data_IF_148526169020
#
_entry.id   IF_148526169020
#
_cell.length_a   1.000
_cell.length_b   1.000
_cell.length_c   1.000
_cell.angle_alpha   90.00
_cell.angle_beta   90.00
_cell.angle_gamma   90.00
#
_symmetry.space_group_name_H-M   'P 1'
#
loop_
_entity.id
_entity.type
_entity.pdbx_description
1 polymer ?
#
# COMPACT_ATOMS: atom_id res chain seq x y z
N UNK A 1 17.11 -22.90 -7.99
CA UNK A 1 18.90 -22.54 -8.06
C UNK A 1 18.81 -21.08 -7.01
N UNK A 2 20.21 -21.26 -5.96
CA UNK A 2 19.75 -19.45 -4.92
C UNK A 2 20.75 -18.36 -6.11
N UNK A 3 20.50 -17.32 -6.17
CA UNK A 3 20.84 -16.43 -7.08
C UNK A 3 22.16 -16.51 -6.13
N UNK A 4 23.94 -16.33 -6.95
CA UNK A 4 24.76 -15.77 -6.21
C UNK A 4 25.30 -14.89 -5.57
N UNK A 5 25.81 -14.65 -4.30
CA UNK A 5 25.81 -13.19 -3.44
C UNK A 5 26.34 -12.43 -4.44
N UNK A 6 25.20 -11.65 -4.90
CA UNK A 6 26.24 -10.40 -5.41
C UNK A 6 24.77 -10.08 -6.71
N UNK A 7 24.00 -10.42 -7.30
CA UNK A 7 23.58 -10.31 -8.30
C UNK A 7 22.36 -9.34 -7.94
N UNK A 8 21.72 -8.35 -8.04
CA UNK A 8 20.76 -7.80 -7.98
C UNK A 8 19.59 -8.21 -8.34
N UNK A 9 18.11 -8.46 -7.72
CA UNK A 9 16.70 -8.45 -8.22
C UNK A 9 16.54 -7.63 -9.48
N UNK A 10 15.98 -8.46 -10.75
CA UNK A 10 15.86 -7.54 -11.44
C UNK A 10 14.23 -6.83 -11.57
N UNK A 11 14.10 -5.93 -11.27
CA UNK A 11 12.18 -5.49 -11.14
C UNK A 11 12.13 -4.23 -12.17
N UNK A 12 11.42 -4.17 -13.38
CA UNK A 12 10.98 -3.08 -13.99
C UNK A 12 10.44 -1.73 -13.78
N UNK A 13 10.11 -1.77 -12.60
CA UNK A 13 9.30 -0.42 -12.07
C UNK A 13 9.56 -0.22 -10.39
N UNK A 14 9.14 0.73 -9.68
CA UNK A 14 9.35 1.39 -8.61
C UNK A 14 7.90 1.92 -8.66
N UNK A 15 7.01 2.11 -7.94
CA UNK A 15 5.99 3.45 -7.59
C UNK A 15 5.65 3.79 -6.93
N UNK A 16 5.18 5.35 -6.51
CA UNK A 16 5.61 5.71 -5.11
C UNK A 16 4.24 6.67 -5.14
N UNK A 17 3.45 6.23 -4.19
CA UNK A 17 1.94 6.98 -4.20
C UNK A 17 2.24 8.73 -3.59
N UNK A 18 0.96 9.29 -3.86
CA UNK A 18 1.04 10.91 -2.51
C UNK A 18 0.61 10.49 -1.61
N UNK A 19 0.26 11.13 -0.99
CA UNK A 19 0.03 11.07 0.15
C UNK A 19 -1.43 10.46 0.73
N UNK A 20 -1.46 9.38 1.44
CA UNK A 20 -2.73 8.64 1.29
C UNK A 20 -3.04 8.73 2.82
N UNK A 21 -4.33 8.08 3.08
CA UNK A 21 -4.76 7.72 4.49
C UNK A 21 -5.54 6.60 4.61
N UNK A 22 -4.51 5.57 5.45
CA UNK A 22 -4.88 4.11 5.65
C UNK A 22 -6.52 3.86 6.75
N UNK A 23 -6.80 3.46 6.36
CA UNK A 23 -8.35 2.43 7.07
C UNK A 23 -8.53 1.32 7.29
N UNK A 24 -8.35 1.00 8.39
CA UNK A 24 -7.81 -0.77 9.31
C UNK A 24 -9.16 -0.53 9.38
N UNK A 25 -9.87 -2.04 8.97
CA UNK A 25 -11.05 -2.39 9.41
C UNK A 25 -10.48 -3.88 10.82
N UNK A 26 -11.11 -3.20 12.02
CA UNK A 26 -10.41 -3.67 12.80
C UNK A 26 -11.45 -5.38 13.15
N UNK A 27 -10.59 -6.32 13.89
CA UNK A 27 -11.75 -7.56 13.24
C UNK A 27 -12.58 -7.59 14.51
N UNK A 28 -13.49 -8.58 14.62
CA UNK A 28 -14.26 -8.65 15.74
C UNK A 28 -15.19 -7.62 15.99
N UNK A 29 -15.89 -6.62 14.85
CA UNK A 29 -16.47 -5.81 15.36
C UNK A 29 -17.94 -5.85 14.23
N UNK A 30 -18.96 -5.61 14.82
CA UNK A 30 -20.25 -5.58 13.53
C UNK A 30 -20.40 -4.59 12.20
N UNK A 31 -19.30 -3.85 12.15
CA UNK A 31 -18.95 -3.30 11.23
C UNK A 31 -18.99 -4.15 9.66
N UNK A 32 -19.85 -3.58 8.51
CA UNK A 32 -19.45 -3.95 7.48
C UNK A 32 -18.85 -3.32 6.36
N UNK A 33 -18.00 -4.18 5.83
CA UNK A 33 -16.80 -3.65 4.96
C UNK A 33 -17.91 -2.94 3.72
N UNK A 34 -18.62 -3.54 3.38
CA UNK A 34 -19.91 -3.57 2.37
C UNK A 34 -20.21 -2.35 2.24
N UNK A 35 -20.63 -1.69 4.14
CA UNK A 35 -21.20 -0.70 4.06
C UNK A 35 -20.07 0.81 3.88
N UNK A 36 -19.08 0.52 4.06
CA UNK A 36 -18.12 1.36 4.23
C UNK A 36 -17.75 1.13 3.02
N UNK A 37 -17.76 0.83 1.35
CA UNK A 37 -17.42 0.76 0.59
C UNK A 37 -18.59 1.71 -0.28
N UNK A 38 -19.57 1.39 -0.09
CA UNK A 38 -20.66 1.94 -0.57
C UNK A 38 -21.09 3.38 0.04
N UNK A 39 -20.72 4.01 1.10
CA UNK A 39 -20.55 4.92 1.38
C UNK A 39 -19.25 5.75 0.74
N UNK A 40 -18.00 5.27 0.68
CA UNK A 40 -16.96 5.83 0.06
C UNK A 40 -17.50 6.17 -1.64
N UNK A 41 -18.10 5.42 -2.27
CA UNK A 41 -18.72 5.21 -3.51
C UNK A 41 -19.23 6.47 -3.79
N UNK A 42 -20.38 6.79 -2.74
CA UNK A 42 -21.51 7.38 -2.97
C UNK A 42 -20.62 9.07 -3.05
N UNK A 43 -19.92 9.19 -1.61
CA UNK A 43 -18.89 10.47 -2.17
C UNK A 43 -18.13 10.01 -2.97
N UNK A 44 -17.58 9.65 -4.08
CA UNK A 44 -16.91 9.71 -5.19
C UNK A 44 -15.28 9.36 -4.75
N UNK A 45 -15.28 8.69 -3.53
CA UNK A 45 -13.60 8.91 -2.95
C UNK A 45 -13.29 7.50 -3.64
N UNK A 46 -11.89 7.57 -4.31
CA UNK A 46 -11.12 6.54 -4.48
C UNK A 46 -10.35 5.65 -3.69
N UNK A 47 -10.33 4.20 -3.75
CA UNK A 47 -9.55 3.53 -2.85
C UNK A 47 -8.37 3.13 -3.91
N UNK A 48 -7.29 3.19 -3.54
CA UNK A 48 -6.29 2.78 -4.62
C UNK A 48 -5.08 1.94 -4.15
N UNK A 49 -5.65 1.59 -3.05
CA UNK A 49 -5.00 0.35 -2.23
C UNK A 49 -6.49 -0.82 -1.54
N UNK A 50 -6.73 -1.74 -1.59
CA UNK A 50 -7.60 -2.57 -0.53
C UNK A 50 -6.73 -3.80 -0.17
N UNK A 51 -7.05 -4.18 0.65
CA UNK A 51 -6.69 -5.72 1.17
C UNK A 51 -7.57 -6.29 1.82
N UNK A 52 -8.33 -7.58 2.01
CA UNK A 52 -9.13 -7.71 2.74
C UNK A 52 -8.77 -9.42 3.07
N UNK A 53 -9.37 -9.48 4.32
CA UNK A 53 -9.00 -11.12 4.77
C UNK A 53 -10.35 -11.42 5.18
N UNK A 54 -10.67 -12.48 4.39
CA UNK A 54 -12.03 -13.13 5.45
C UNK A 54 -12.36 -14.19 5.93
N UNK A 55 -12.20 -14.21 7.64
CA UNK A 55 -12.09 -15.25 8.36
C UNK A 55 -13.27 -14.81 9.43
N UNK A 56 -13.61 -16.55 9.23
CA UNK A 56 -15.14 -16.91 10.23
C UNK A 56 -15.87 -16.00 9.92
N UNK A 57 -16.67 -15.35 8.59
CA UNK A 57 -17.56 -14.55 8.45
C UNK A 57 -17.36 -12.97 8.29
N UNK A 58 -16.27 -12.70 8.99
CA UNK A 58 -15.72 -11.13 9.20
C UNK A 58 -14.84 -10.85 8.00
N UNK A 59 -14.91 -9.40 7.97
CA UNK A 59 -13.97 -9.09 6.94
C UNK A 59 -12.69 -8.06 7.98
N UNK A 60 -11.88 -8.76 8.01
CA UNK A 60 -10.48 -7.88 8.49
C UNK A 60 -9.40 -7.07 7.24
N UNK A 61 -9.00 -6.16 7.38
CA UNK A 61 -8.04 -5.59 6.15
C UNK A 61 -7.37 -4.17 6.74
N UNK A 62 -7.22 -3.38 5.62
CA UNK A 62 -7.35 -2.41 4.79
C UNK A 62 -7.44 -1.65 3.51
N UNK A 63 -7.56 -0.33 3.61
CA UNK A 63 -7.88 0.17 2.51
C UNK A 63 -7.09 1.70 2.90
N UNK A 64 -6.99 2.38 1.33
CA UNK A 64 -5.87 3.83 1.53
C UNK A 64 -7.44 4.46 0.71
N UNK A 65 -7.05 5.74 1.31
CA UNK A 65 -7.89 6.80 0.67
C UNK A 65 -6.70 8.21 0.09
N UNK A 66 -6.92 9.49 -0.83
CA UNK A 66 -5.89 10.25 -1.13
C UNK A 66 -6.46 10.96 0.31
N UNK A 67 -5.03 11.56 0.87
CA UNK A 67 -5.61 12.75 1.68
C UNK A 67 -6.42 13.62 1.52
N UNK A 68 -6.36 14.06 0.30
CA UNK A 68 -7.64 15.34 -0.20
C UNK A 68 -8.72 14.40 -0.19
N UNK A 69 -9.14 13.43 0.11
CA UNK A 69 -10.43 12.73 0.18
C UNK A 69 -11.09 12.75 1.80
N UNK A 70 -9.82 12.85 2.59
CA UNK A 70 -10.03 12.98 4.33
C UNK A 70 -11.60 13.40 4.83
N UNK A 71 -11.39 14.74 4.45
CA UNK A 71 -12.87 15.26 4.62
C UNK A 71 -13.67 14.88 4.16
N UNK A 72 -13.95 14.65 3.49
CA UNK A 72 -15.38 13.88 2.66
C UNK A 72 -15.83 12.68 2.85
N UNK A 73 -14.48 11.38 3.76
CA UNK A 73 -14.42 10.39 4.18
C UNK A 73 -14.96 10.56 5.68
N UNK A 74 -14.58 11.86 6.56
CA UNK A 74 -14.87 12.10 8.07
C UNK A 74 -16.47 11.66 8.50
N UNK A 75 -17.33 11.89 7.99
CA UNK A 75 -18.79 11.62 8.36
C UNK A 75 -18.78 10.05 8.43
N UNK A 76 -17.94 9.28 7.29
CA UNK A 76 -18.51 7.77 7.35
C UNK A 76 -17.20 7.35 8.39
N UNK A 77 -16.22 8.04 8.65
CA UNK A 77 -15.03 7.34 9.76
C UNK A 77 -15.40 7.48 11.01
N UNK A 78 -16.26 8.79 11.45
CA UNK A 78 -17.18 8.93 12.39
C UNK A 78 -18.15 7.75 13.05
N UNK A 79 -18.76 7.82 12.01
CA UNK A 79 -20.16 6.82 12.28
C UNK A 79 -19.48 5.41 11.93
N UNK A 80 -18.34 5.06 12.54
CA UNK A 80 -17.74 3.59 12.46
C UNK A 80 -16.49 3.37 13.36
N UNK A 81 -16.33 4.36 14.37
CA UNK A 81 -15.32 4.94 14.85
C UNK A 81 -14.97 3.73 15.93
N UNK A 82 -15.58 2.78 16.46
CA UNK A 82 -15.41 1.87 17.07
C UNK A 82 -14.76 0.48 16.40
N UNK A 83 -14.99 0.62 14.98
CA UNK A 83 -14.52 -0.84 14.07
C UNK A 83 -13.35 -0.39 13.22
N UNK A 84 -12.97 0.88 13.22
CA UNK A 84 -11.98 1.60 12.30
C UNK A 84 -10.63 2.20 13.04
N UNK A 85 -9.46 1.92 12.32
CA UNK A 85 -8.52 2.56 12.92
C UNK A 85 -8.20 3.91 11.50
N UNK A 86 -7.80 4.40 11.94
CA UNK A 86 -7.40 5.91 10.71
C UNK A 86 -5.59 5.96 11.06
N UNK A 87 -4.96 5.67 9.93
CA UNK A 87 -3.63 5.88 10.02
C UNK A 87 -3.61 7.40 9.25
N UNK A 88 -2.81 8.17 9.56
CA UNK A 88 -2.65 9.42 8.32
C UNK A 88 -1.15 9.63 7.78
N UNK A 89 -0.99 10.76 6.84
CA UNK A 89 0.17 10.45 6.41
C UNK A 89 1.07 9.21 6.17
N UNK A 90 0.21 8.35 5.44
CA UNK A 90 0.62 6.85 4.88
C UNK A 90 1.07 7.12 3.69
N UNK A 91 1.72 6.19 3.08
CA UNK A 91 2.49 5.86 1.91
C UNK A 91 2.39 4.62 1.38
N UNK A 92 2.06 4.56 -0.15
CA UNK A 92 2.83 3.22 -0.48
C UNK A 92 3.73 3.10 -2.05
N UNK A 93 4.72 1.84 -1.82
CA UNK A 93 5.99 1.78 -2.35
C UNK A 93 5.24 0.36 -2.89
N UNK A 94 5.12 0.71 -4.51
CA UNK A 94 4.97 -0.64 -5.52
C UNK A 94 6.08 -1.18 -6.39
N UNK A 95 6.28 -2.41 -6.18
CA UNK A 95 7.16 -2.80 -6.97
C UNK A 95 6.73 -3.95 -7.78
N UNK A 96 7.17 -3.76 -9.43
CA UNK A 96 6.21 -4.50 -10.42
C UNK A 96 7.59 -5.19 -11.27
N UNK A 97 7.11 -6.03 -12.03
CA UNK A 97 7.04 -7.02 -11.70
C UNK A 97 7.06 -7.97 -10.17
N UNK A 98 6.42 -8.58 -9.97
CA UNK A 98 6.36 -9.49 -8.85
C UNK A 98 6.25 -10.91 -8.96
N UNK A 99 6.04 -11.39 -9.88
CA UNK A 99 6.00 -12.55 -10.42
C UNK A 99 6.67 -13.72 -9.25
N UNK A 100 5.71 -13.67 -8.49
CA UNK A 100 5.42 -14.10 -7.61
C UNK A 100 6.57 -14.82 -7.01
N UNK A 101 7.93 -14.07 -6.57
CA UNK A 101 8.98 -13.93 -6.29
C UNK A 101 9.00 -13.76 -4.69
N UNK A 102 9.51 -14.97 -4.03
CA UNK A 102 9.53 -15.15 -2.59
C UNK A 102 11.17 -14.29 -2.30
N UNK A 103 12.06 -13.59 -2.86
CA UNK A 103 12.87 -13.07 -2.82
C UNK A 103 13.12 -12.04 -2.79
N UNK A 104 12.27 -10.68 -3.48
CA UNK A 104 11.63 -9.94 -3.81
C UNK A 104 10.90 -9.45 -2.19
N UNK A 105 9.67 -10.40 -2.17
CA UNK A 105 9.21 -10.18 -0.68
C UNK A 105 10.02 -10.05 0.44
N UNK A 106 11.45 -10.99 0.70
CA UNK A 106 11.95 -10.83 1.78
C UNK A 106 13.15 -10.01 1.93
N UNK A 107 13.10 -9.33 0.35
CA UNK A 107 14.55 -8.41 0.11
C UNK A 107 13.69 -6.88 0.57
N UNK A 108 12.29 -7.07 0.48
CA UNK A 108 11.20 -5.77 0.92
C UNK A 108 11.41 -5.68 2.48
N UNK A 109 10.81 -6.68 2.87
CA UNK A 109 10.87 -6.82 4.58
C UNK A 109 12.03 -6.49 5.38
N UNK A 110 13.01 -7.27 5.08
CA UNK A 110 14.56 -7.11 5.43
C UNK A 110 14.56 -5.79 5.43
N UNK A 111 14.85 -5.16 4.02
CA UNK A 111 15.50 -3.65 3.57
C UNK A 111 14.38 -2.51 4.40
N UNK A 112 13.21 -2.83 4.76
CA UNK A 112 12.49 -2.23 6.31
C UNK A 112 12.79 -2.42 7.26
N UNK A 113 13.24 -3.65 7.58
CA UNK A 113 13.35 -3.59 9.26
C UNK A 113 14.36 -3.27 9.30
N UNK A 114 15.76 -3.19 8.45
CA UNK A 114 17.10 -2.77 8.73
C UNK A 114 16.93 -1.77 8.96
N UNK A 115 16.05 -0.57 8.00
CA UNK A 115 15.91 0.96 8.30
C UNK A 115 14.87 1.30 9.15
N UNK A 116 14.13 0.51 10.01
CA UNK A 116 12.67 1.00 11.12
C UNK A 116 12.00 1.63 10.17
N UNK A 117 11.81 1.13 9.31
CA UNK A 117 10.61 1.40 8.22
C UNK A 117 9.51 0.72 8.67
N UNK A 118 7.88 1.53 9.47
CA UNK A 118 7.09 0.63 9.57
C UNK A 118 6.12 0.27 8.32
N UNK A 119 5.75 -1.14 8.57
CA UNK A 119 4.91 -1.41 7.62
C UNK A 119 3.83 -1.58 8.04
N UNK A 120 2.59 -0.83 7.67
CA UNK A 120 1.33 -0.83 7.77
C UNK A 120 -0.13 -1.71 7.15
N UNK A 121 0.59 -2.08 6.19
CA UNK A 121 -0.15 -3.12 5.41
C UNK A 121 0.67 -3.37 3.73
N UNK A 122 0.56 -4.91 3.46
CA UNK A 122 1.05 -5.42 2.54
C UNK A 122 0.17 -6.00 1.59
N UNK A 123 0.15 -5.84 0.12
CA UNK A 123 -0.77 -6.16 -0.56
C UNK A 123 0.23 -6.79 -1.80
N UNK A 124 -0.23 -8.36 -2.16
CA UNK A 124 0.61 -9.15 -3.46
C UNK A 124 -0.45 -9.59 -4.38
N UNK A 125 -0.35 -9.12 -5.37
CA UNK A 125 -0.96 -10.00 -6.72
C UNK A 125 -0.20 -10.61 -7.72
N UNK A 126 -0.26 -11.17 -8.78
CA UNK A 126 0.27 -11.93 -9.93
C UNK A 126 1.89 -10.60 -10.20
N UNK A 127 1.19 -9.49 -10.58
CA UNK A 127 2.17 -8.09 -10.97
C UNK A 127 3.04 -7.76 -10.34
N UNK A 128 1.99 -7.17 -9.29
CA UNK A 128 2.56 -6.40 -8.40
C UNK A 128 2.79 -6.82 -6.71
N UNK A 129 4.14 -6.04 -5.97
CA UNK A 129 3.96 -5.89 -4.52
C UNK A 129 3.99 -4.92 -4.08
N UNK A 130 2.77 -4.57 -3.26
CA UNK A 130 2.90 -3.20 -2.76
C UNK A 130 2.88 -3.22 -0.91
N UNK A 131 3.58 -2.33 -0.51
CA UNK A 131 4.11 -2.24 1.14
C UNK A 131 3.52 -0.62 1.16
N UNK A 132 2.54 -0.39 2.42
CA UNK A 132 2.49 0.65 3.04
C UNK A 132 3.14 1.32 4.24
N UNK A 133 3.62 2.39 4.10
CA UNK A 133 4.22 3.14 5.15
C UNK A 133 4.41 4.23 5.26
N UNK A 134 4.89 5.18 6.50
CA UNK A 134 5.14 6.39 6.59
C UNK A 134 5.34 7.42 5.46
N UNK A 135 4.13 8.34 5.15
CA UNK A 135 4.85 8.89 3.39
C UNK A 135 6.01 9.43 3.67
N UNK A 136 6.31 10.57 4.03
CA UNK A 136 7.64 11.30 4.72
C UNK A 136 9.24 10.07 4.62
N UNK A 137 8.66 8.82 5.04
CA UNK A 137 10.22 7.86 4.46
C UNK A 137 10.25 7.14 3.30
N UNK A 138 8.73 7.29 1.96
CA UNK A 138 8.51 6.72 0.90
C UNK A 138 10.26 6.74 0.44
N UNK A 139 10.94 7.44 0.44
CA UNK A 139 12.06 7.45 -0.30
C UNK A 139 13.35 6.96 0.27
N UNK A 140 13.09 7.43 1.31
CA UNK A 140 14.28 5.89 2.05
C UNK A 140 14.01 4.52 1.81
N UNK A 141 12.30 4.17 1.58
CA UNK A 141 11.69 2.48 1.41
C UNK A 141 12.02 2.51 -0.21
N UNK A 142 12.42 2.93 -0.67
CA UNK A 142 12.51 3.14 -2.50
C UNK A 142 14.00 3.01 -2.37
N UNK A 143 15.12 3.71 -1.54
CA UNK A 143 16.35 3.65 -1.77
C UNK A 143 16.77 1.94 -0.77
N UNK A 144 15.74 1.25 0.39
CA UNK A 144 15.97 0.36 0.98
C UNK A 144 15.71 -0.77 -0.21
N UNK A 145 15.04 -0.72 -1.28
CA UNK A 145 14.56 -1.77 -2.09
C UNK A 145 15.91 -1.85 -3.44
N UNK A 146 16.30 -1.01 -3.37
CA UNK A 146 17.44 -0.31 -4.10
C UNK A 146 18.69 -0.78 -4.19
N UNK A 147 19.22 -1.35 -2.72
CA UNK A 147 19.84 -1.72 -2.08
C UNK A 147 20.30 -3.11 -3.31
N UNK A 148 19.31 -4.36 -2.74
CA UNK A 148 18.88 -5.41 -3.63
C UNK A 148 18.46 -5.32 -4.76
N UNK A 149 18.04 -4.75 -5.62
CA UNK A 149 17.08 -4.50 -6.86
C UNK A 149 17.67 -3.62 -7.34
N UNK A 150 17.60 -4.08 -9.05
CA UNK A 150 18.08 -2.82 -10.05
C UNK A 150 17.22 -3.02 -10.68
N UNK A 151 16.93 -1.66 -11.59
CA UNK A 151 16.07 -1.11 -12.36
C UNK A 151 17.03 -1.01 -13.82
N UNK A 152 15.80 -0.98 -15.10
CA UNK A 152 16.32 -1.19 -16.51
C UNK A 152 16.88 0.79 -16.38
N UNK A 153 17.54 0.70 -17.46
CA UNK A 153 18.29 2.29 -17.44
C UNK A 153 16.49 2.96 -17.94
N UNK A 154 15.98 2.58 -18.61
CA UNK A 154 14.64 3.19 -19.19
C UNK A 154 13.88 3.47 -18.37
N UNK A 155 13.82 3.08 -16.78
CA UNK A 155 12.45 3.23 -16.04
C UNK A 155 11.91 4.53 -15.83
N UNK A 156 10.05 4.22 -15.53
CA UNK A 156 9.32 5.17 -15.43
C UNK A 156 10.14 6.09 -14.09
N UNK A 157 9.41 7.42 -13.93
CA UNK A 157 9.83 8.11 -12.59
C UNK A 157 8.81 7.56 -11.78
N UNK A 158 9.43 7.69 -10.56
CA UNK A 158 8.29 6.38 -9.08
C UNK A 158 7.52 7.19 -8.73
N UNK A 159 7.10 8.84 -8.72
CA UNK A 159 6.17 9.28 -8.69
C UNK A 159 5.17 9.91 -9.85
N UNK A 160 3.77 9.46 -10.36
CA UNK A 160 3.44 10.06 -11.48
C UNK A 160 3.48 11.32 -11.64
N UNK A 161 4.05 11.69 -13.15
CA UNK A 161 4.33 13.08 -13.22
C UNK A 161 2.58 13.39 -13.55
N UNK A 162 1.63 13.21 -13.64
CA UNK A 162 0.44 13.66 -13.92
C UNK A 162 -0.83 12.65 -12.74
N UNK A 163 -1.92 13.93 -11.80
CA UNK A 163 -2.69 13.29 -11.38
C UNK A 163 -3.97 13.14 -12.29
N UNK A 164 -4.28 11.68 -12.22
CA UNK A 164 -5.25 11.21 -13.11
C UNK A 164 -6.29 11.57 -12.38
N UNK A 165 -7.75 12.98 -12.44
CA UNK A 165 -8.98 12.77 -12.21
C UNK A 165 -9.70 12.00 -13.22
N UNK A 166 -10.44 11.29 -11.51
CA UNK A 166 -11.60 10.63 -12.76
C UNK A 166 -12.64 11.88 -12.82
N UNK A 167 -13.06 11.58 -13.84
CA UNK A 167 -14.51 13.07 -14.17
C UNK A 167 -15.50 12.45 -13.90
#
# INVERSE_FOLDING_TARGET
MKPRSGDKLKIDGIKLSGELVQINLLPGTDFSAARLFCEMAGRRINMPLVTLDAAADRLAGACCIAAEDLARAQPVLEAASGALQVIERVGSLTVFPHRARFDLFECMLSGFARRGLPVHAIASSLAALTFTTDYGRLDEAAAAVLEKAALPDNHAPFRPEFKVRQI
#
